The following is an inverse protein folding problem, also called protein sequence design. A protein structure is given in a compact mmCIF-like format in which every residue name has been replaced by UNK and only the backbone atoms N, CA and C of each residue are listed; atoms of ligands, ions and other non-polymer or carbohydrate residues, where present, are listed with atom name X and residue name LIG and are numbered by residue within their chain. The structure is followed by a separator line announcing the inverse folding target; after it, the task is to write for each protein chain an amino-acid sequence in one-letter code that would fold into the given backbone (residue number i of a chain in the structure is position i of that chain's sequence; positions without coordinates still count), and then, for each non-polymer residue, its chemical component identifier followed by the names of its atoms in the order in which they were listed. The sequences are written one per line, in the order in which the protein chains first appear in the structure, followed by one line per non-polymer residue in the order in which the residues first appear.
data_IF_821368492530
#
_entry.id   IF_821368492530
#
_cell.length_a   1.000
_cell.length_b   1.000
_cell.length_c   1.000
_cell.angle_alpha   90.00
_cell.angle_beta   90.00
_cell.angle_gamma   90.00
#
_symmetry.space_group_name_H-M   'P 1'
#
loop_
_entity.id
_entity.type
_entity.pdbx_description
1 polymer ?
#
# COMPACT_ATOMS: atom_id res chain seq x y z
N UNK A 1 -13.19 3.95 -21.12
CA UNK A 1 -13.72 4.72 -22.16
C UNK A 1 -14.41 5.55 -20.51
N UNK A 2 -14.66 6.48 -20.68
CA UNK A 2 -15.43 7.15 -19.88
C UNK A 2 -16.30 8.01 -20.78
N UNK A 3 -17.72 8.11 -20.61
CA UNK A 3 -18.82 8.62 -21.12
C UNK A 3 -18.72 10.32 -20.13
N UNK A 4 -19.66 11.32 -20.60
CA UNK A 4 -19.62 12.31 -19.60
C UNK A 4 -21.32 11.81 -19.06
N UNK A 5 -21.14 12.03 -17.16
CA UNK A 5 -21.96 11.75 -16.46
C UNK A 5 -21.74 10.53 -16.09
N UNK A 6 -20.86 9.63 -16.38
CA UNK A 6 -20.62 8.31 -15.67
C UNK A 6 -19.28 8.71 -14.03
N UNK A 7 -20.06 7.74 -13.38
CA UNK A 7 -19.98 8.02 -11.67
C UNK A 7 -18.72 6.63 -11.76
N UNK A 8 -17.89 6.46 -10.71
CA UNK A 8 -17.02 5.51 -10.42
C UNK A 8 -16.75 6.03 -9.18
N UNK A 9 -17.35 4.87 -8.08
CA UNK A 9 -17.30 4.88 -6.69
C UNK A 9 -15.74 4.49 -6.12
N UNK A 10 -15.04 5.08 -5.18
CA UNK A 10 -13.75 4.02 -4.48
C UNK A 10 -13.85 4.54 -3.40
N UNK A 11 -12.85 4.31 -2.60
CA UNK A 11 -12.05 4.37 -1.77
C UNK A 11 -11.00 5.15 -1.34
N UNK A 12 -10.83 6.18 -0.72
CA UNK A 12 -9.27 7.20 -0.88
C UNK A 12 -8.73 6.87 0.58
N UNK A 13 -7.59 7.09 0.60
CA UNK A 13 -6.33 6.83 1.57
C UNK A 13 -5.39 8.27 1.48
N UNK A 14 -5.50 8.48 2.37
CA UNK A 14 -5.05 9.73 2.77
C UNK A 14 -3.39 9.11 3.04
N UNK A 15 -2.36 9.65 2.36
CA UNK A 15 -1.16 8.97 2.25
C UNK A 15 -0.47 9.10 1.43
N UNK A 16 1.09 8.96 1.19
CA UNK A 16 1.82 9.13 0.01
C UNK A 16 2.88 7.29 -0.11
N UNK A 17 1.97 6.83 -0.96
CA UNK A 17 3.13 5.75 -1.67
C UNK A 17 4.74 6.07 -1.98
N UNK A 18 5.33 5.03 -1.29
CA UNK A 18 6.94 4.78 -0.53
C UNK A 18 7.14 3.51 -1.11
N UNK A 19 7.89 3.52 -1.89
CA UNK A 19 9.08 2.12 -2.07
C UNK A 19 10.02 2.35 -1.70
N UNK A 20 10.39 0.77 -0.98
CA UNK A 20 11.51 0.21 -0.55
C UNK A 20 12.03 -1.08 -1.26
N UNK A 21 13.61 -1.36 -1.25
CA UNK A 21 13.80 -2.63 -2.08
C UNK A 21 15.07 -3.30 -1.02
N UNK A 22 15.36 -4.14 -1.37
CA UNK A 22 15.85 -5.18 -0.38
C UNK A 22 16.63 -6.27 -1.73
N UNK A 23 17.36 -7.24 -1.19
CA UNK A 23 18.15 -8.11 -2.53
C UNK A 23 17.49 -9.50 -1.63
N UNK A 24 17.53 -10.28 -2.51
CA UNK A 24 17.22 -11.96 -1.94
C UNK A 24 18.42 -12.54 -2.16
N UNK A 25 18.82 -13.19 -1.30
CA UNK A 25 20.28 -14.16 -1.06
C UNK A 25 19.88 -15.62 -1.66
N UNK A 26 18.43 -15.96 -1.96
CA UNK A 26 18.37 -17.21 -2.43
C UNK A 26 18.20 -18.03 -1.60
N UNK A 27 18.20 -18.08 -0.37
CA UNK A 27 17.90 -18.91 0.83
C UNK A 27 16.20 -18.78 1.25
N UNK A 28 15.81 -19.87 2.14
CA UNK A 28 14.24 -20.75 2.55
C UNK A 28 14.08 -19.66 3.59
N UNK A 29 12.68 -19.52 3.76
CA UNK A 29 12.23 -18.78 4.80
C UNK A 29 13.05 -17.15 4.60
N UNK A 30 13.29 -16.51 4.03
CA UNK A 30 13.96 -15.37 4.06
C UNK A 30 12.45 -14.43 4.77
N UNK A 31 13.45 -13.20 5.18
CA UNK A 31 12.17 -12.01 5.86
C UNK A 31 13.18 -10.69 5.31
N UNK A 32 11.95 -10.09 5.10
CA UNK A 32 12.78 -8.20 5.25
C UNK A 32 11.67 -7.70 5.67
N UNK A 33 12.78 -6.47 6.96
CA UNK A 33 11.32 -5.36 7.28
C UNK A 33 12.22 -3.86 6.47
N UNK A 34 10.60 -3.87 6.31
CA UNK A 34 10.62 -2.07 5.27
C UNK A 34 10.03 -1.47 6.14
N UNK A 35 10.31 -0.40 6.06
CA UNK A 35 9.38 0.98 6.95
C UNK A 35 10.47 1.11 8.37
N UNK A 36 11.18 0.12 8.66
CA UNK A 36 11.74 0.10 10.00
C UNK A 36 11.94 1.41 10.55
N UNK A 37 12.03 2.06 11.81
CA UNK A 37 12.40 3.24 12.37
C UNK A 37 12.05 4.61 11.94
N UNK A 38 10.50 4.95 11.12
CA UNK A 38 10.47 6.45 11.03
C UNK A 38 9.08 6.56 11.95
N UNK A 39 8.55 5.69 12.95
CA UNK A 39 7.50 5.76 13.55
C UNK A 39 6.50 6.78 12.87
N UNK A 40 6.04 6.48 11.36
CA UNK A 40 5.58 7.09 10.61
C UNK A 40 4.10 5.97 10.66
N UNK A 41 3.03 5.76 11.03
CA UNK A 41 1.68 5.60 10.37
C UNK A 41 1.68 4.69 8.90
N UNK A 42 1.46 3.62 8.79
CA UNK A 42 1.78 2.90 7.40
C UNK A 42 0.71 2.29 7.25
N UNK A 43 -0.43 2.48 6.26
CA UNK A 43 -1.72 1.93 6.14
C UNK A 43 -1.02 0.41 5.80
N UNK A 44 -1.67 -0.62 7.25
CA UNK A 44 -1.48 -2.02 6.67
C UNK A 44 -2.08 -2.85 5.53
N UNK A 45 -3.19 -2.07 4.69
CA UNK A 45 -4.15 -2.71 3.80
C UNK A 45 -3.79 -2.49 2.13
N UNK A 46 -3.07 -1.46 1.95
CA UNK A 46 -2.17 -1.02 1.11
C UNK A 46 -0.33 -1.72 0.79
N UNK A 47 -0.22 -2.89 1.13
CA UNK A 47 1.06 -3.05 0.95
C UNK A 47 1.06 -4.48 0.09
N UNK A 48 2.03 -3.33 -1.13
CA UNK A 48 2.35 -4.87 -2.19
C UNK A 48 3.61 -4.83 -2.23
N UNK A 49 4.07 -6.15 -2.75
CA UNK A 49 5.27 -7.37 -3.35
C UNK A 49 5.52 -7.09 -4.29
N UNK A 50 6.63 -6.99 -4.81
CA UNK A 50 7.14 -7.39 -6.32
C UNK A 50 8.48 -8.05 -6.21
N UNK A 51 8.63 -8.91 -6.61
CA UNK A 51 9.92 -9.35 -6.89
C UNK A 51 10.46 -9.78 -8.35
N UNK A 52 11.25 -8.90 -8.77
CA UNK A 52 12.07 -8.66 -9.91
C UNK A 52 10.48 -8.01 -11.10
N UNK A 53 10.17 -6.93 -10.56
CA UNK A 53 9.07 -5.89 -10.94
C UNK A 53 7.29 -7.14 -11.28
N UNK A 54 7.51 -8.48 -10.73
CA UNK A 54 6.49 -9.45 -10.48
C UNK A 54 5.42 -9.36 -9.93
N UNK A 55 4.15 -8.58 -9.89
CA UNK A 55 3.57 -8.95 -8.30
C UNK A 55 3.95 -10.40 -7.58
N UNK A 56 3.88 -10.24 -6.26
CA UNK A 56 3.40 -11.66 -5.67
C UNK A 56 2.14 -11.15 -4.93
N UNK A 57 1.63 -12.31 -4.61
CA UNK A 57 0.35 -12.20 -3.78
C UNK A 57 0.57 -12.45 -2.21
N UNK A 58 -0.08 -11.54 -1.43
CA UNK A 58 0.21 -11.22 -0.14
C UNK A 58 -1.09 -12.20 0.36
N UNK A 59 -0.53 -12.88 1.71
CA UNK A 59 -1.50 -13.59 1.94
C UNK A 59 -1.03 -13.56 3.56
N UNK A 60 -1.56 -13.72 4.86
CA UNK A 60 -1.74 -13.72 6.25
C UNK A 60 -0.64 -14.80 6.50
N UNK A 61 -0.83 -15.79 6.63
CA UNK A 61 -0.19 -16.96 7.26
C UNK A 61 0.78 -17.38 6.03
N UNK A 62 1.45 -18.87 6.03
CA UNK A 62 1.84 -19.70 5.50
C UNK A 62 1.13 -20.49 4.99
N UNK A 63 0.47 -21.43 5.43
CA UNK A 63 -0.58 -22.17 5.47
C UNK A 63 -1.69 -21.97 4.33
N UNK A 64 -1.24 -20.32 4.17
CA UNK A 64 -2.05 -20.04 2.84
C UNK A 64 -1.63 -19.80 1.46
N UNK A 65 -0.14 -20.45 1.60
CA UNK A 65 0.38 -20.53 0.43
C UNK A 65 0.64 -21.67 -0.18
N UNK A 66 0.19 -22.21 -1.48
CA UNK A 66 0.31 -23.22 -2.61
C UNK A 66 2.15 -23.83 -2.78
N UNK A 67 2.31 -24.64 -3.01
CA UNK A 67 3.74 -25.04 -3.10
C UNK A 67 4.50 -24.25 -4.68
N UNK A 68 5.51 -23.21 -4.58
CA UNK A 68 6.63 -23.36 -5.89
C UNK A 68 5.47 -21.14 -5.75
N UNK A 69 3.72 -21.28 -5.03
CA UNK A 69 3.39 -20.59 -5.59
C UNK A 69 4.16 -18.86 -5.14
N UNK A 70 3.97 -17.58 -6.22
CA UNK A 70 4.47 -16.39 -5.65
C UNK A 70 4.27 -15.63 -5.12
N UNK A 71 4.13 -16.03 -3.65
CA UNK A 71 3.05 -15.62 -2.83
C UNK A 71 3.92 -14.93 -1.43
N UNK A 72 3.97 -14.08 -0.44
CA UNK A 72 4.47 -13.88 0.56
C UNK A 72 3.59 -13.28 1.68
N UNK A 73 3.97 -13.75 2.51
CA UNK A 73 3.16 -13.17 4.21
C UNK A 73 3.60 -11.79 4.29
N UNK A 74 2.52 -11.10 4.58
CA UNK A 74 2.88 -9.76 5.07
C UNK A 74 2.36 -9.36 6.53
N UNK A 75 2.99 -9.36 7.30
CA UNK A 75 2.60 -8.65 8.61
C UNK A 75 3.17 -7.25 9.49
N UNK A 76 2.62 -6.40 10.29
CA UNK A 76 3.15 -5.41 11.19
C UNK A 76 4.12 -5.76 11.42
N UNK A 77 5.40 -5.48 11.52
CA UNK A 77 6.83 -5.50 11.97
C UNK A 77 6.48 -5.15 13.40
N UNK A 78 7.48 -6.19 14.15
CA UNK A 78 7.63 -6.23 15.94
C UNK A 78 7.98 -4.63 16.19
N UNK A 79 8.85 -3.81 15.52
CA UNK A 79 9.65 -2.43 15.86
C UNK A 79 8.96 -1.33 15.11
N UNK A 80 7.32 -1.52 14.21
CA UNK A 80 6.97 -0.87 13.13
C UNK A 80 7.51 -1.71 11.90
N UNK A 81 6.62 -0.56 10.78
CA UNK A 81 7.07 -1.15 9.69
C UNK A 81 6.52 -2.40 8.76
N UNK A 82 6.67 -2.88 8.23
CA UNK A 82 6.02 -4.16 7.12
C UNK A 82 7.22 -5.50 7.42
N UNK A 83 6.99 -6.46 8.03
CA UNK A 83 7.75 -7.29 7.93
C UNK A 83 6.78 -8.47 6.46
N UNK A 84 7.93 -8.79 5.53
CA UNK A 84 7.34 -9.20 4.65
C UNK A 84 8.50 -10.99 4.58
N UNK A 85 7.52 -12.26 4.38
CA UNK A 85 8.38 -13.30 4.87
C UNK A 85 8.03 -14.21 3.46
N UNK A 86 8.94 -14.52 3.28
CA UNK A 86 9.27 -16.00 1.76
C UNK A 86 8.81 -16.64 2.45
N UNK A 87 8.08 -18.11 1.45
CA UNK A 87 8.46 -19.08 1.53
C UNK A 87 9.64 -19.99 1.44
N UNK A 88 9.59 -21.45 1.51
CA UNK A 88 10.59 -22.45 1.53
C UNK A 88 10.73 -23.79 0.24
N UNK A 89 9.57 -23.21 -0.89
CA UNK A 89 9.14 -24.13 -1.97
C UNK A 89 8.37 -24.80 -1.14
N UNK A 90 7.63 -25.47 -0.44
CA UNK A 90 6.75 -26.20 0.01
C UNK A 90 5.79 -25.70 0.47
N UNK A 91 5.64 -23.99 1.04
CA UNK A 91 5.04 -23.42 1.30
C UNK A 91 5.28 -21.49 0.50
N UNK A 92 4.83 -21.43 -0.42
CA UNK A 92 5.28 -20.59 -1.29
C UNK A 92 6.74 -20.85 -1.93
N UNK A 93 6.82 -20.19 -2.82
CA UNK A 93 8.60 -19.97 -3.47
C UNK A 93 9.45 -19.34 -3.27
N UNK A 94 10.65 -19.62 -2.90
CA UNK A 94 11.88 -18.93 -3.16
C UNK A 94 12.34 -18.06 -3.76
N UNK A 95 12.48 -16.60 -3.42
CA UNK A 95 12.88 -15.55 -4.42
C UNK A 95 14.46 -16.11 -4.69
N UNK A 96 14.98 -16.06 -5.94
CA UNK A 96 16.03 -16.24 -6.30
C UNK A 96 17.30 -15.77 -5.88
N UNK A 97 18.26 -16.30 -5.95
CA UNK A 97 19.43 -14.85 -5.30
C UNK A 97 19.91 -13.86 -6.46
N UNK A 98 19.64 -12.77 -5.51
CA UNK A 98 19.88 -11.90 -6.13
C UNK A 98 18.95 -10.91 -6.98
N UNK A 99 17.55 -11.56 -6.41
CA UNK A 99 16.51 -11.42 -7.18
C UNK A 99 16.18 -9.93 -6.06
N UNK A 100 15.57 -8.58 -6.73
CA UNK A 100 15.06 -7.63 -6.11
C UNK A 100 13.75 -7.74 -5.53
N UNK A 101 13.48 -7.04 -4.68
CA UNK A 101 12.68 -7.23 -3.74
C UNK A 101 11.74 -6.30 -3.47
N UNK A 102 10.71 -5.45 -3.97
CA UNK A 102 10.00 -4.45 -3.63
C UNK A 102 9.22 -4.24 -2.97
N UNK A 103 8.63 -3.46 -2.00
CA UNK A 103 7.67 -3.24 -1.12
C UNK A 103 7.14 -1.97 -1.08
N UNK A 104 6.27 -1.99 -1.62
CA UNK A 104 4.90 -0.48 -2.01
C UNK A 104 4.31 -0.61 -0.98
N UNK A 105 4.09 0.91 -0.26
CA UNK A 105 2.90 0.81 0.86
C UNK A 105 2.67 2.31 1.09
N UNK A 106 2.12 2.62 1.79
CA UNK A 106 1.27 3.96 1.90
C UNK A 106 1.68 4.67 3.17
N UNK A 107 2.02 5.85 3.17
CA UNK A 107 2.77 6.19 4.21
C UNK A 107 1.80 7.61 4.75
N UNK A 108 1.06 7.03 5.70
CA UNK A 108 -0.83 8.23 6.24
C UNK A 108 -0.31 9.17 7.56
N UNK A 109 -0.99 10.04 7.69
CA UNK A 109 -0.61 11.27 8.29
C UNK A 109 -1.29 10.98 9.54
N UNK A 110 -1.62 9.34 10.09
CA UNK A 110 -2.68 8.76 10.73
C UNK A 110 -4.09 9.98 11.68
N UNK A 111 -3.60 10.27 12.40
CA UNK A 111 -4.97 10.93 12.97
C UNK A 111 -4.42 12.66 12.32
N UNK A 112 -3.68 13.29 12.32
CA UNK A 112 -3.54 14.11 11.75
C UNK A 112 -3.81 14.31 9.72
N UNK A 113 -4.13 13.04 9.21
CA UNK A 113 -4.67 12.95 7.94
C UNK A 113 -6.06 12.72 7.72
N UNK A 114 -6.86 12.57 9.13
CA UNK A 114 -8.28 13.14 9.09
C UNK A 114 -8.89 14.10 8.35
N UNK A 115 -9.82 14.56 7.71
CA UNK A 115 -10.48 15.57 6.99
C UNK A 115 -12.08 15.36 7.14
N UNK A 116 -12.97 16.83 7.32
CA UNK A 116 -14.19 16.76 6.51
C UNK A 116 -14.30 17.01 4.83
N UNK A 117 -15.42 16.02 4.48
CA UNK A 117 -16.14 16.37 3.16
C UNK A 117 -15.90 17.88 2.32
N UNK A 118 -16.68 18.40 3.44
CA UNK A 118 -16.77 19.68 2.85
C UNK A 118 -15.73 20.47 2.85
N UNK A 119 -14.85 20.76 3.65
CA UNK A 119 -13.38 21.19 3.58
C UNK A 119 -13.07 20.89 2.38
N UNK A 120 -12.79 19.43 1.77
CA UNK A 120 -12.22 18.90 0.57
C UNK A 120 -13.37 19.52 -0.90
N UNK A 121 -15.03 19.05 -0.44
CA UNK A 121 -15.54 19.60 -1.32
C UNK A 121 -15.48 20.57 -1.73
N UNK A 122 -15.23 21.57 -0.90
CA UNK A 122 -15.05 23.67 -1.19
C UNK A 122 -13.74 24.07 -1.69
N UNK A 123 -12.66 23.20 -1.78
CA UNK A 123 -11.63 23.86 -2.38
C UNK A 123 -11.16 22.73 -3.44
N UNK A 124 -10.58 23.74 -4.84
CA UNK A 124 -10.03 22.96 -5.78
C UNK A 124 -8.36 22.39 -5.45
N UNK A 125 -8.93 21.53 -4.05
CA UNK A 125 -7.68 20.67 -3.92
C UNK A 125 -6.78 19.35 -4.75
N UNK A 126 -8.03 19.18 -5.86
CA UNK A 126 -7.51 17.81 -6.58
C UNK A 126 -6.88 17.65 -7.46
N UNK A 127 -6.17 17.87 -7.65
CA UNK A 127 -4.72 17.01 -8.65
C UNK A 127 -4.12 15.90 -9.13
N UNK A 128 -4.83 15.72 -10.30
CA UNK A 128 -4.38 14.45 -10.99
C UNK A 128 -2.81 14.59 -11.82
N UNK A 129 -2.06 13.66 -10.65
CA UNK A 129 -0.30 13.65 -11.57
C UNK A 129 -0.36 12.47 -12.61
N UNK A 130 -1.64 11.77 -12.84
CA UNK A 130 -1.61 10.79 -13.95
C UNK A 130 -2.27 11.78 -15.43
N UNK A 131 -1.72 11.50 -16.43
CA UNK A 131 -2.40 11.92 -17.62
C UNK A 131 -3.64 10.66 -18.33
N UNK A 132 -4.10 11.60 -19.12
CA UNK A 132 -4.89 10.63 -20.03
C UNK A 132 -5.21 10.90 -21.50
N UNK A 133 -5.22 10.04 -21.89
CA UNK A 133 -5.65 9.81 -23.50
C UNK A 133 -7.16 10.33 -24.08
N UNK A 134 -7.33 11.18 -24.68
CA UNK A 134 -8.33 11.41 -25.63
C UNK A 134 -8.98 10.43 -26.78
N UNK A 135 -9.59 10.36 -27.25
CA UNK A 135 -9.63 9.04 -28.43
C UNK A 135 -9.28 9.56 -29.30
N UNK A 136 -8.72 10.98 -29.25
CA UNK A 136 -7.92 11.25 -30.52
C UNK A 136 -6.17 10.73 -30.53
N UNK A 137 -6.10 10.17 -29.43
CA UNK A 137 -4.71 10.12 -28.93
C UNK A 137 -4.02 11.17 -28.28
N UNK A 138 -4.42 12.39 -28.21
CA UNK A 138 -4.10 13.40 -27.88
C UNK A 138 -3.85 13.75 -25.99
N UNK A 139 -2.33 13.22 -25.19
CA UNK A 139 -2.44 13.81 -23.55
C UNK A 139 -3.13 15.04 -23.34
N UNK A 140 -3.66 14.55 -22.46
CA UNK A 140 -4.62 15.27 -21.27
C UNK A 140 -4.48 15.38 -20.23
N UNK A 141 -4.70 16.90 -19.68
CA UNK A 141 -4.49 16.54 -17.85
C UNK A 141 -5.40 16.23 -16.84
N UNK A 142 -6.03 14.96 -16.69
CA UNK A 142 -7.41 14.73 -15.95
C UNK A 142 -7.79 15.51 -14.98
N UNK A 143 -7.33 16.28 -14.21
CA UNK A 143 -8.09 17.50 -13.54
C UNK A 143 -8.76 18.06 -14.24
N UNK A 144 -8.52 18.53 -15.73
CA UNK A 144 -9.72 19.42 -16.54
C UNK A 144 -10.51 18.81 -16.68
N UNK A 145 -10.78 17.14 -17.09
CA UNK A 145 -12.02 16.41 -17.09
C UNK A 145 -12.37 15.38 -16.46
N UNK A 146 -12.13 15.48 -15.15
CA UNK A 146 -12.61 14.47 -13.89
C UNK A 146 -13.01 15.58 -12.70
N UNK A 147 -14.01 15.43 -12.12
CA UNK A 147 -14.66 16.04 -10.95
C UNK A 147 -14.40 14.80 -9.49
N UNK A 148 -14.13 15.33 -8.70
CA UNK A 148 -13.67 14.32 -7.46
C UNK A 148 -14.96 14.47 -6.07
N UNK A 149 -15.59 14.22 -5.68
CA UNK A 149 -16.49 14.25 -4.92
C UNK A 149 -15.94 13.38 -3.34
N UNK A 150 -15.65 14.09 -2.33
CA UNK A 150 -15.84 13.35 -1.31
C UNK A 150 -17.32 13.01 -0.49
N UNK A 151 -17.88 11.89 -0.47
CA UNK A 151 -19.17 11.22 0.15
C UNK A 151 -19.03 11.30 1.57
N UNK A 152 -17.94 11.35 1.90
CA UNK A 152 -17.77 10.71 3.62
C UNK A 152 -16.89 11.88 4.24
N UNK A 153 -16.74 11.71 5.06
CA UNK A 153 -15.54 12.35 5.99
C UNK A 153 -14.86 11.48 6.04
N UNK A 154 -13.26 11.68 5.96
CA UNK A 154 -11.74 10.64 6.10
C UNK A 154 -11.69 10.91 7.51
N UNK A 155 -12.02 9.78 8.30
CA UNK A 155 -12.24 9.27 9.83
C UNK A 155 -10.94 8.14 9.88
N UNK A 156 -10.85 7.61 11.09
CA UNK A 156 -10.40 6.38 11.52
C UNK A 156 -8.69 6.66 11.20
N UNK A 157 -8.01 7.64 10.89
CA UNK A 157 -6.04 7.84 10.96
C UNK A 157 -6.14 7.62 12.16
N UNK A 158 -4.97 7.00 12.52
CA UNK A 158 -4.59 7.07 14.30
C UNK A 158 -3.24 6.69 14.12
N UNK A 159 -2.75 7.10 15.55
CA UNK A 159 -1.31 6.97 15.24
C UNK A 159 -0.56 5.58 15.95
N UNK A 160 0.29 5.37 15.27
CA UNK A 160 0.76 3.87 15.69
C UNK A 160 0.70 3.45 17.29
N UNK A 161 0.41 2.98 17.64
CA UNK A 161 0.04 2.50 19.41
C UNK A 161 0.94 1.65 19.55
N UNK A 162 1.79 2.40 20.60
CA UNK A 162 2.71 1.33 21.32
C UNK A 162 2.60 0.09 22.00
N UNK A 163 3.05 -0.84 21.73
CA UNK A 163 2.51 -2.15 22.36
C UNK A 163 2.78 -2.28 24.01
N UNK A 164 3.77 -1.49 24.18
CA UNK A 164 3.33 -0.99 26.07
C UNK A 164 2.60 -0.70 26.44
N UNK A 165 1.56 0.52 25.71
CA UNK A 165 0.54 1.26 26.09
C UNK A 165 -0.67 0.31 25.82
N UNK A 166 -0.40 -0.78 24.82
CA UNK A 166 -1.63 -1.91 24.87
C UNK A 166 -2.01 -2.95 25.86
N UNK A 167 -0.05 -3.37 26.38
CA UNK A 167 -0.23 -4.05 26.98
C UNK A 167 -0.77 -3.85 28.83
N UNK A 168 -0.91 -2.39 28.94
CA UNK A 168 -1.14 -1.30 30.42
C UNK A 168 -2.90 -1.55 30.35
N UNK A 169 -3.40 -1.76 29.41
CA UNK A 169 -4.80 -1.94 29.07
C UNK A 169 -5.76 -3.15 29.38
N UNK A 170 -4.39 -4.04 29.28
CA UNK A 170 -5.31 -5.58 29.49
C UNK A 170 -4.64 -6.47 30.69
#
# INVERSE_FOLDING_TARGET
TFAPGNYINGNIVQGKVTIQSATSDGGTMQSFNFAERNYTTIDQYFVYVYVNDVPWKTVNSFIDMGMDEEACVVKTGQSGGIDVFFGNGDFGKVPEAGATIKCEYIVTSGNAGNFDKEIMNSSNYWQFDDKGFLTDGSMVDLTQYLNLECLTDCILGSYYEDITLTQRIA
#
